data_IF_337860558537
#
_entry.id   IF_337860558537
#
_cell.length_a   1.000
_cell.length_b   1.000
_cell.length_c   1.000
_cell.angle_alpha   90.00
_cell.angle_beta   90.00
_cell.angle_gamma   90.00
#
_symmetry.space_group_name_H-M   'P 1'
#
loop_
_entity.id
_entity.type
_entity.pdbx_description
1 polymer ?
#
# COMPACT_ATOMS: atom_id res chain seq x y z
N UNK A 1 -45.13 64.20 -3.40
CA UNK A 1 -44.19 64.39 -4.30
C UNK A 1 -44.20 62.97 -5.10
N UNK A 2 -44.97 62.42 -6.18
CA UNK A 2 -44.31 61.79 -7.52
C UNK A 2 -43.22 60.82 -6.92
N UNK A 3 -43.31 59.54 -7.48
CA UNK A 3 -44.25 58.86 -8.70
C UNK A 3 -43.55 57.16 -8.53
N UNK A 4 -44.79 56.55 -8.70
CA UNK A 4 -44.79 54.97 -8.66
C UNK A 4 -43.68 54.52 -9.87
N UNK A 5 -42.94 53.96 -10.35
CA UNK A 5 -42.59 53.29 -11.92
C UNK A 5 -41.95 51.79 -11.61
N UNK A 6 -43.02 50.97 -11.97
CA UNK A 6 -42.83 49.77 -12.64
C UNK A 6 -41.68 49.67 -13.55
N UNK A 7 -40.65 49.16 -13.15
CA UNK A 7 -39.95 48.63 -14.35
C UNK A 7 -39.63 46.46 -14.18
N UNK A 8 -39.94 46.41 -15.42
CA UNK A 8 -40.41 44.96 -15.99
C UNK A 8 -38.87 44.47 -16.64
N UNK A 9 -38.74 43.13 -15.77
CA UNK A 9 -37.54 42.48 -16.07
C UNK A 9 -36.72 42.36 -17.24
N UNK A 10 -35.56 42.22 -17.21
CA UNK A 10 -34.72 41.41 -18.11
C UNK A 10 -33.49 40.53 -17.23
N UNK A 11 -33.87 38.96 -17.50
CA UNK A 11 -32.93 37.94 -17.03
C UNK A 11 -31.79 38.43 -18.00
N UNK A 12 -31.06 38.56 -16.89
CA UNK A 12 -29.57 37.86 -17.22
C UNK A 12 -29.27 36.80 -16.86
N UNK A 13 -29.49 36.06 -18.18
CA UNK A 13 -28.82 34.37 -18.62
C UNK A 13 -27.35 34.48 -18.23
N UNK A 14 -26.67 33.60 -17.17
CA UNK A 14 -25.27 33.76 -17.49
C UNK A 14 -24.70 31.98 -17.74
N UNK A 15 -24.77 31.95 -19.00
CA UNK A 15 -24.76 31.16 -19.65
C UNK A 15 -22.93 30.49 -18.63
N UNK A 16 -23.36 29.74 -17.91
CA UNK A 16 -21.83 28.96 -17.49
C UNK A 16 -21.40 27.91 -18.46
N UNK A 17 -20.36 28.45 -19.11
CA UNK A 17 -19.71 27.56 -20.21
C UNK A 17 -19.18 26.30 -19.36
N UNK A 18 -19.55 25.04 -19.61
CA UNK A 18 -19.13 24.12 -18.54
C UNK A 18 -17.71 23.91 -19.16
N UNK A 19 -17.03 24.01 -17.38
CA UNK A 19 -16.03 22.88 -16.95
C UNK A 19 -16.55 21.72 -17.39
N UNK A 20 -15.40 20.84 -18.07
CA UNK A 20 -15.70 19.45 -17.08
C UNK A 20 -15.10 19.47 -15.99
N UNK A 21 -16.24 19.01 -14.87
CA UNK A 21 -15.53 18.34 -14.04
C UNK A 21 -14.68 17.24 -13.91
N UNK A 22 -13.52 17.61 -14.23
CA UNK A 22 -12.66 16.66 -13.70
C UNK A 22 -12.66 15.31 -12.67
N UNK A 23 -13.72 14.63 -12.71
CA UNK A 23 -13.44 13.63 -11.76
C UNK A 23 -12.08 13.50 -11.50
N UNK A 24 -11.11 13.38 -10.44
CA UNK A 24 -10.08 12.74 -10.66
C UNK A 24 -10.36 11.42 -10.23
N UNK A 25 -10.45 10.72 -11.16
CA UNK A 25 -10.66 9.13 -11.18
C UNK A 25 -9.58 8.67 -9.92
N UNK A 26 -9.70 7.71 -9.01
CA UNK A 26 -8.14 6.69 -8.51
C UNK A 26 -7.52 6.48 -9.23
N UNK A 27 -6.09 7.26 -9.25
CA UNK A 27 -4.97 7.47 -10.19
C UNK A 27 -5.16 5.48 -9.90
N UNK A 28 -5.43 5.04 -10.92
CA UNK A 28 -5.17 3.09 -10.74
C UNK A 28 -3.31 3.19 -10.50
N UNK A 29 -3.19 2.38 -9.63
CA UNK A 29 -1.92 1.36 -9.26
C UNK A 29 -2.76 0.29 -10.06
N UNK A 30 -1.31 -0.33 -10.87
CA UNK A 30 -1.64 -1.28 -11.83
C UNK A 30 -0.36 -1.96 -11.21
N UNK A 31 -0.18 -3.56 -10.73
CA UNK A 31 0.18 -4.44 -10.76
C UNK A 31 0.73 -5.02 -12.00
N UNK A 32 0.15 -4.62 -13.02
CA UNK A 32 1.43 -4.37 -14.28
C UNK A 32 2.65 -3.72 -13.92
N UNK A 33 3.04 -2.91 -13.39
CA UNK A 33 4.39 -2.80 -13.17
C UNK A 33 5.49 -3.70 -12.86
N UNK A 34 5.12 -4.53 -11.90
CA UNK A 34 5.58 -5.41 -11.01
C UNK A 34 6.65 -5.39 -9.83
N UNK A 35 5.68 -3.90 -9.14
CA UNK A 35 5.89 -3.25 -8.13
C UNK A 35 5.06 -2.97 -7.33
N UNK A 36 5.07 -2.50 -5.82
CA UNK A 36 4.12 -2.11 -4.70
C UNK A 36 4.00 -0.78 -5.57
N UNK A 37 3.49 0.04 -5.83
CA UNK A 37 3.17 1.60 -6.31
C UNK A 37 1.70 1.92 -6.01
N UNK A 38 1.56 3.10 -5.96
CA UNK A 38 0.26 3.72 -6.50
C UNK A 38 0.27 5.15 -6.97
N UNK A 39 -0.45 5.87 -6.77
CA UNK A 39 -0.92 7.63 -7.32
C UNK A 39 -1.39 8.51 -6.36
N UNK A 40 -1.03 9.37 -6.52
CA UNK A 40 -1.90 10.61 -5.60
C UNK A 40 -1.64 10.44 -3.89
N UNK A 41 -2.24 9.58 -3.07
CA UNK A 41 -2.73 9.93 -1.88
C UNK A 41 -1.87 8.58 -1.66
N UNK A 42 -0.96 8.11 -0.36
CA UNK A 42 -0.35 7.15 -0.07
C UNK A 42 -1.51 5.89 0.55
N UNK A 43 -2.61 6.50 1.24
CA UNK A 43 -3.62 5.63 2.17
C UNK A 43 -3.78 4.71 1.60
N UNK A 44 -4.08 4.43 -0.19
CA UNK A 44 -4.65 3.42 -0.60
C UNK A 44 -3.45 2.85 -1.60
N UNK A 45 -2.12 2.61 -1.56
CA UNK A 45 -1.09 2.48 -2.14
C UNK A 45 -1.30 0.67 -2.23
N UNK A 46 -1.26 0.01 -0.85
CA UNK A 46 -1.57 -0.98 -0.58
C UNK A 46 -2.91 -1.98 -0.83
N UNK A 47 -4.08 -1.48 -1.47
CA UNK A 47 -5.21 -1.91 -1.59
C UNK A 47 -5.60 -2.79 -2.86
N UNK A 48 -4.73 -2.54 -4.20
CA UNK A 48 -5.08 -3.24 -5.26
C UNK A 48 -3.76 -3.97 -5.24
N UNK A 49 -2.62 -4.62 -4.51
CA UNK A 49 -1.72 -5.22 -4.64
C UNK A 49 -2.16 -6.81 -4.31
N UNK A 50 -0.82 -7.29 -4.68
CA UNK A 50 -0.45 -9.14 -4.44
C UNK A 50 -1.65 -9.43 -6.28
N UNK A 51 -1.72 -10.86 -5.64
CA UNK A 51 -1.46 -11.70 -4.84
C UNK A 51 -0.39 -12.31 -4.70
N UNK A 52 0.37 -12.41 -3.22
CA UNK A 52 1.68 -12.94 -3.40
C UNK A 52 1.35 -14.53 -2.10
N UNK A 53 2.24 -15.84 -2.75
CA UNK A 53 1.71 -17.00 -1.44
C UNK A 53 2.75 -18.13 -2.10
N UNK A 54 2.67 -19.39 -1.59
CA UNK A 54 3.51 -20.30 -1.30
C UNK A 54 3.25 -20.64 -3.40
N UNK A 55 2.20 -20.66 -3.69
CA UNK A 55 2.33 -20.50 -5.57
C UNK A 55 2.31 -19.62 -6.15
N UNK A 56 2.30 -18.46 -5.79
CA UNK A 56 2.04 -17.19 -6.59
C UNK A 56 2.94 -16.38 -5.69
N UNK A 57 4.31 -15.90 -7.18
CA UNK A 57 5.74 -15.29 -6.64
C UNK A 57 6.29 -15.30 -5.75
N UNK A 58 6.29 -16.66 -5.02
CA UNK A 58 6.96 -17.35 -4.11
C UNK A 58 7.67 -16.39 -3.34
N UNK A 59 9.07 -16.14 -4.59
CA UNK A 59 10.45 -15.35 -4.17
C UNK A 59 10.20 -14.43 -4.72
N UNK A 60 10.44 -13.17 -3.72
CA UNK A 60 10.32 -11.65 -4.25
C UNK A 60 10.63 -10.58 -3.27
N UNK A 61 11.01 -9.72 -3.53
CA UNK A 61 11.11 -8.71 -2.33
C UNK A 61 9.50 -8.19 -1.41
N UNK A 62 8.65 -8.19 -2.35
CA UNK A 62 6.91 -8.33 -1.78
C UNK A 62 7.07 -9.08 -0.75
N UNK A 63 7.59 -10.68 -1.05
CA UNK A 63 7.75 -11.77 0.21
C UNK A 63 8.07 -11.05 1.59
N UNK A 64 9.41 -10.45 1.25
CA UNK A 64 10.56 -10.30 1.92
C UNK A 64 9.53 -8.85 3.01
N UNK A 65 8.78 -7.54 2.29
CA UNK A 65 7.93 -6.86 3.25
C UNK A 65 7.24 -7.65 3.77
N UNK A 66 6.44 -8.65 3.30
CA UNK A 66 5.43 -9.40 4.15
C UNK A 66 6.23 -10.43 5.17
N UNK A 67 6.99 -10.83 5.21
CA UNK A 67 7.51 -11.24 6.31
C UNK A 67 8.70 -10.64 7.60
N UNK A 68 8.52 -9.00 6.71
CA UNK A 68 8.70 -8.00 7.89
C UNK A 68 7.76 -7.43 9.08
N UNK A 69 6.65 -7.47 8.08
CA UNK A 69 5.25 -7.71 8.38
C UNK A 69 4.82 -8.25 9.60
N UNK A 70 4.55 -9.10 9.28
CA UNK A 70 5.05 -10.78 10.02
C UNK A 70 5.33 -10.83 11.50
N UNK A 71 7.23 -10.28 11.23
CA UNK A 71 8.11 -10.33 12.18
C UNK A 71 7.16 -8.96 13.37
N UNK A 72 7.33 -8.17 12.95
CA UNK A 72 7.09 -6.65 13.31
C UNK A 72 5.51 -7.13 14.18
N UNK A 73 5.03 -7.88 13.72
CA UNK A 73 3.73 -7.98 14.44
C UNK A 73 3.75 -9.44 15.47
N UNK A 74 4.66 -9.94 15.65
CA UNK A 74 5.37 -11.29 16.30
C UNK A 74 4.35 -12.33 15.71
N UNK A 75 4.39 -12.43 14.49
CA UNK A 75 4.02 -14.10 14.02
C UNK A 75 5.19 -15.01 13.04
N UNK A 76 6.34 -14.23 12.86
CA UNK A 76 7.50 -14.57 12.11
C UNK A 76 8.84 -14.39 13.22
N UNK A 77 9.82 -14.87 13.64
CA UNK A 77 11.18 -14.72 13.62
C UNK A 77 11.71 -14.01 12.95
N UNK A 78 12.96 -13.20 13.46
CA UNK A 78 13.28 -12.43 12.40
C UNK A 78 14.68 -13.21 11.47
N UNK A 79 15.13 -14.22 12.33
CA UNK A 79 15.74 -15.30 10.94
C UNK A 79 14.87 -15.68 10.12
N UNK A 80 13.45 -15.81 10.09
CA UNK A 80 12.78 -16.61 9.40
C UNK A 80 12.30 -15.66 7.81
N UNK A 81 13.05 -14.85 7.95
CA UNK A 81 13.11 -13.80 6.80
C UNK A 81 14.17 -13.83 5.41
N UNK A 82 13.56 -14.87 4.86
CA UNK A 82 14.42 -15.17 3.61
C UNK A 82 13.94 -14.59 2.04
N UNK A 83 12.95 -13.90 1.88
CA UNK A 83 12.48 -13.88 0.64
C UNK A 83 11.55 -14.61 0.43
N UNK A 84 11.08 -15.43 0.58
CA UNK A 84 10.41 -17.26 0.42
C UNK A 84 9.21 -17.17 0.81
N UNK A 85 8.15 -17.75 0.12
CA UNK A 85 6.73 -17.80 0.99
C UNK A 85 6.57 -19.19 1.05
N UNK A 86 7.24 -19.91 2.20
CA UNK A 86 7.22 -21.55 2.59
C UNK A 86 6.72 -21.59 3.40
N UNK A 87 6.37 -22.93 3.58
CA UNK A 87 5.64 -23.38 4.56
C UNK A 87 5.10 -22.74 6.14
N UNK A 88 6.25 -21.77 6.90
CA UNK A 88 6.13 -21.31 8.10
C UNK A 88 5.51 -19.50 7.53
N UNK A 89 6.14 -18.84 6.63
CA UNK A 89 5.43 -17.67 5.81
C UNK A 89 4.05 -17.93 5.72
N UNK A 90 3.77 -19.10 5.04
CA UNK A 90 2.21 -19.68 4.67
C UNK A 90 1.34 -19.85 6.60
N UNK A 91 1.80 -20.35 7.37
CA UNK A 91 1.10 -20.51 8.45
C UNK A 91 0.97 -19.20 8.94
N UNK A 92 1.59 -18.75 9.43
CA UNK A 92 2.62 -17.10 10.17
C UNK A 92 1.44 -16.26 9.12
N UNK A 93 1.26 -16.42 7.88
CA UNK A 93 0.43 -15.28 7.42
C UNK A 93 -1.60 -15.74 7.53
N UNK A 94 -1.14 -17.43 7.98
CA UNK A 94 -2.69 -17.59 7.86
C UNK A 94 -3.42 -17.29 9.66
N UNK A 95 -2.50 -17.33 10.31
CA UNK A 95 -2.80 -17.03 11.84
C UNK A 95 -3.17 -15.61 11.81
N UNK A 96 -1.97 -14.50 11.57
CA UNK A 96 -2.06 -13.37 11.21
C UNK A 96 -3.23 -12.54 10.43
N UNK A 97 -4.04 -13.41 9.31
CA UNK A 97 -5.15 -12.79 9.05
C UNK A 97 -6.42 -13.55 8.94
N UNK A 98 -6.22 -14.79 10.65
CA UNK A 98 -7.65 -15.17 11.08
C UNK A 98 -7.57 -13.95 12.80
N UNK A 99 -6.19 -13.38 13.22
CA UNK A 99 -6.26 -12.61 14.11
C UNK A 99 -7.37 -11.21 13.97
N UNK A 100 -7.24 -11.12 12.81
CA UNK A 100 -7.32 -9.79 12.15
C UNK A 100 -8.77 -9.77 11.53
N UNK A 101 -9.23 -10.61 11.74
CA UNK A 101 -10.96 -10.91 11.56
C UNK A 101 -11.06 -11.45 9.92
N UNK A 102 -10.12 -11.64 8.73
CA UNK A 102 -9.67 -11.91 7.71
C UNK A 102 -10.04 -13.38 7.47
N UNK A 103 -10.23 -13.73 6.07
CA UNK A 103 -10.01 -15.21 6.25
C UNK A 103 -8.56 -15.46 5.94
N UNK A 104 -8.28 -16.37 6.74
CA UNK A 104 -7.06 -17.41 6.88
C UNK A 104 -6.81 -18.69 5.90
N UNK A 105 -6.45 -17.47 4.65
CA UNK A 105 -6.31 -18.74 3.25
C UNK A 105 -4.81 -18.83 3.22
N UNK A 106 -4.06 -17.48 4.09
CA UNK A 106 -2.72 -17.66 3.70
C UNK A 106 -2.04 -17.21 2.42
N UNK A 107 -2.91 -16.25 1.77
CA UNK A 107 -2.65 -15.66 0.84
C UNK A 107 -2.61 -14.06 1.13
N UNK A 108 -1.45 -13.32 0.60
CA UNK A 108 -1.34 -12.11 0.47
C UNK A 108 -1.71 -11.13 -0.37
N UNK A 109 -3.08 -11.23 -1.01
CA UNK A 109 -4.15 -10.37 -1.49
C UNK A 109 -4.58 -9.07 -1.14
N UNK A 110 -5.21 -8.07 -1.83
CA UNK A 110 -5.65 -7.16 -1.61
C UNK A 110 -6.41 -6.64 0.02
N UNK A 111 -7.05 -8.21 0.19
CA UNK A 111 -7.88 -7.97 1.39
C UNK A 111 -6.65 -7.73 2.68
N UNK A 112 -5.59 -8.49 2.70
CA UNK A 112 -4.36 -8.46 3.61
C UNK A 112 -3.97 -7.21 3.71
N UNK A 113 -3.33 -6.99 2.20
CA UNK A 113 -2.74 -6.00 2.63
C UNK A 113 -3.20 -4.37 2.71
N UNK A 114 -4.62 -3.85 2.49
CA UNK A 114 -5.44 -3.47 2.89
C UNK A 114 -5.25 -2.37 4.34
N UNK A 115 -5.60 -4.21 5.46
CA UNK A 115 -5.63 -4.49 6.60
C UNK A 115 -4.34 -3.81 7.53
N UNK A 116 -3.67 -4.86 6.56
CA UNK A 116 -1.56 -4.29 6.81
C UNK A 116 -1.41 -2.56 6.57
N UNK A 117 -2.30 -2.23 6.15
CA UNK A 117 -1.77 -0.27 5.31
C UNK A 117 -2.58 -0.14 6.88
N UNK A 118 -3.23 -0.23 7.76
CA UNK A 118 -4.17 0.52 8.47
C UNK A 118 -2.82 0.38 9.88
N UNK A 119 -1.97 0.40 9.40
CA UNK A 119 -1.02 0.15 10.67
C UNK A 119 0.24 0.75 9.70
N UNK A 120 -0.16 1.79 8.61
CA UNK A 120 1.09 3.13 7.97
C UNK A 120 0.92 4.05 8.93
N UNK A 121 1.66 4.78 9.34
CA UNK A 121 1.67 5.90 9.39
C UNK A 121 3.16 6.85 9.04
N UNK A 122 2.30 8.04 8.68
CA UNK A 122 3.68 9.45 8.26
C UNK A 122 4.22 10.30 9.38
N UNK A 123 5.47 9.92 9.15
CA UNK A 123 6.16 11.75 9.85
C UNK A 123 6.87 11.93 9.08
N UNK A 124 6.47 13.26 8.52
CA UNK A 124 7.65 13.97 7.85
C UNK A 124 7.50 13.24 6.53
N UNK A 125 8.39 13.06 5.97
CA UNK A 125 8.47 12.37 5.00
C UNK A 125 8.68 10.88 4.35
N UNK A 126 8.92 10.37 5.85
CA UNK A 126 9.26 8.78 6.30
C UNK A 126 8.01 7.93 6.24
N UNK A 127 7.91 6.68 5.52
CA UNK A 127 6.29 6.06 6.14
C UNK A 127 6.55 5.20 7.08
N UNK A 128 5.73 4.63 8.16
CA UNK A 128 6.61 3.53 8.67
C UNK A 128 5.09 2.60 9.07
N UNK A 129 5.56 1.49 9.45
CA UNK A 129 4.42 0.40 9.92
C UNK A 129 4.84 0.12 11.26
N UNK A 130 3.82 0.42 11.97
CA UNK A 130 3.58 0.45 13.06
C UNK A 130 3.06 -1.33 13.94
N UNK A 131 4.14 -2.13 14.36
CA UNK A 131 4.34 -3.00 14.49
C UNK A 131 3.25 -3.69 15.55
N UNK A 132 2.70 -5.20 15.94
CA UNK A 132 2.08 -5.36 17.55
C UNK A 132 3.29 -5.26 18.66
N UNK A 133 3.54 -4.39 19.15
CA UNK A 133 4.44 -3.74 20.47
C UNK A 133 5.70 -2.65 19.50
N UNK A 134 7.06 -2.68 19.96
CA UNK A 134 8.08 -2.20 19.81
C UNK A 134 8.89 -1.75 18.38
N UNK A 135 8.21 -2.67 17.11
CA UNK A 135 8.88 -3.12 16.44
C UNK A 135 8.31 -2.51 15.15
N UNK A 136 9.23 -1.66 14.30
CA UNK A 136 8.77 -0.28 13.33
C UNK A 136 9.55 -0.80 12.09
N UNK A 137 8.62 -0.78 10.95
CA UNK A 137 9.93 -1.20 10.17
C UNK A 137 9.38 0.37 9.04
N UNK A 138 10.67 0.84 8.38
CA UNK A 138 10.42 1.96 7.59
C UNK A 138 10.32 1.93 6.05
N UNK A 139 9.61 2.61 5.34
CA UNK A 139 9.04 2.34 3.97
C UNK A 139 9.75 3.81 3.33
N UNK A 140 9.84 3.62 2.15
CA UNK A 140 10.07 5.22 1.23
C UNK A 140 8.72 4.85 0.07
N UNK A 141 8.42 5.74 -0.16
CA UNK A 141 8.20 6.03 -1.20
C UNK A 141 8.09 7.34 -2.46
N UNK A 142 8.60 6.33 -3.74
CA UNK A 142 9.14 7.35 -4.44
C UNK A 142 8.43 8.40 -5.02
N UNK A 143 9.27 9.47 -6.22
CA UNK A 143 8.11 10.44 -6.84
C UNK A 143 7.42 10.13 -8.21
N UNK A 144 7.78 8.56 -8.21
CA UNK A 144 7.19 8.07 -9.20
C UNK A 144 5.81 6.48 -8.79
N UNK A 145 5.75 7.17 -7.32
CA UNK A 145 4.88 6.15 -6.53
C UNK A 145 5.34 4.61 -6.02
N UNK A 146 6.63 4.38 -6.78
CA UNK A 146 7.03 2.70 -6.06
C UNK A 146 7.29 3.23 -4.64
N UNK A 147 7.05 1.96 -4.06
CA UNK A 147 7.20 1.73 -2.47
C UNK A 147 8.90 1.12 -2.91
N UNK A 148 9.97 1.79 -1.49
CA UNK A 148 10.56 0.99 -1.15
C UNK A 148 10.78 0.44 0.59
N UNK A 149 11.99 -0.39 0.37
CA UNK A 149 12.19 -0.73 1.80
C UNK A 149 13.49 -0.75 2.41
N UNK A 150 14.63 -0.59 3.08
CA UNK A 150 15.73 -1.23 3.80
C UNK A 150 15.66 -2.49 4.35
N UNK A 151 16.60 -3.64 3.92
CA UNK A 151 16.90 -5.13 4.53
C UNK A 151 17.71 -5.39 4.57
N UNK A 152 18.48 -6.05 5.24
CA UNK A 152 19.89 -6.28 5.36
C UNK A 152 20.94 -5.74 6.52
N UNK A 153 21.96 -5.83 6.59
CA UNK A 153 23.44 -5.42 7.38
C UNK A 153 24.08 -4.15 6.40
N UNK A 154 23.82 -4.11 4.95
CA UNK A 154 23.88 -3.06 4.24
C UNK A 154 23.25 -1.86 4.17
N UNK A 155 22.01 -2.15 4.56
CA UNK A 155 20.81 -1.09 4.86
C UNK A 155 20.76 -0.48 3.38
N UNK A 156 21.14 -1.38 2.24
CA UNK A 156 20.22 -0.65 0.93
C UNK A 156 18.94 -0.56 0.91
N UNK A 157 18.55 0.22 0.30
CA UNK A 157 17.07 0.22 -0.03
C UNK A 157 16.59 0.06 -1.33
N UNK A 158 15.68 -1.14 -1.11
CA UNK A 158 15.07 -1.86 -2.72
C UNK A 158 14.18 -1.59 -2.56
N UNK A 159 13.37 -1.68 -4.07
CA UNK A 159 12.04 -1.62 -4.60
C UNK A 159 11.26 -2.88 -4.21
N UNK A 160 10.20 -2.83 -4.01
CA UNK A 160 8.95 -3.90 -3.28
C UNK A 160 8.48 -4.36 -4.47
N UNK A 161 9.41 -5.02 -5.24
CA UNK A 161 9.11 -5.83 -6.83
C UNK A 161 8.19 -6.97 -6.29
N UNK A 162 7.57 -7.76 -7.19
CA UNK A 162 6.80 -8.97 -7.64
C UNK A 162 7.76 -9.73 -8.05
N UNK A 163 8.62 -9.44 -8.71
CA UNK A 163 9.78 -10.15 -9.81
C UNK A 163 10.93 -10.69 -9.35
N UNK A 164 11.70 -10.23 -8.68
CA UNK A 164 12.80 -10.60 -7.75
C UNK A 164 12.82 -10.32 -6.64
N UNK A 165 13.97 -11.15 -6.10
CA UNK A 165 14.18 -10.81 -4.49
C UNK A 165 16.16 -10.16 -4.91
N UNK A 166 16.35 -9.49 -4.27
CA UNK A 166 17.93 -8.83 -3.92
C UNK A 166 17.92 -8.15 -2.32
N UNK A 167 17.29 -7.91 -1.82
CA UNK A 167 17.84 -7.87 -0.53
C UNK A 167 19.15 -8.65 -0.34
N UNK A 168 20.45 -8.13 0.41
CA UNK A 168 21.09 -9.26 1.01
C UNK A 168 21.27 -10.53 1.71
N UNK A 169 19.76 -10.17 2.75
CA UNK A 169 19.39 -11.39 3.52
C UNK A 169 19.12 -12.54 2.46
N UNK A 170 18.16 -12.34 1.23
CA UNK A 170 17.34 -13.20 0.13
C UNK A 170 18.56 -14.21 0.19
N UNK A 171 17.81 -15.61 0.13
CA UNK A 171 18.55 -16.84 0.16
C UNK A 171 17.62 -17.74 -1.20
#
# INVERSE_FOLDING_TARGET
>A
MFLRIRVVATAVVVAVLGAPAMSAAPASASVSQGYVAGAGAWTDDWADEGPVSASTRPHSNVVAMWQMILWADGYLDRSGIDCRFGPVTTAATTRWQSDRGLRGDGVVGSATLTKAATRLSVYESWFSYDGAGTNVIYFGRRTDGRWDMSLGPDLEWQLLSYTYANFSICS
#
